data_IF_241594257352
#
_entry.id   IF_241594257352
#
_cell.length_a   1.000
_cell.length_b   1.000
_cell.length_c   1.000
_cell.angle_alpha   90.00
_cell.angle_beta   90.00
_cell.angle_gamma   90.00
#
_symmetry.space_group_name_H-M   'P 1'
#
loop_
_entity.id
_entity.type
_entity.pdbx_description
1 polymer ?
#
# COMPACT_ATOMS: atom_id res chain seq x y z
N UNK A 1 -23.91 -1.79 -20.25
CA UNK A 1 -24.12 -2.12 -19.31
C UNK A 1 -23.99 -2.62 -17.81
N UNK A 2 -23.98 -1.71 -16.85
CA UNK A 2 -23.54 -2.68 -15.06
C UNK A 2 -24.32 -3.41 -15.14
N UNK A 3 -24.10 -4.78 -15.68
CA UNK A 3 -24.38 -6.23 -15.03
C UNK A 3 -24.25 -6.34 -13.85
N UNK A 4 -25.42 -7.71 -13.39
CA UNK A 4 -25.15 -7.72 -11.80
C UNK A 4 -23.56 -8.96 -11.51
N UNK A 5 -22.79 -9.49 -12.46
CA UNK A 5 -21.63 -9.51 -12.86
C UNK A 5 -20.10 -8.61 -12.76
N UNK A 6 -20.33 -7.61 -13.47
CA UNK A 6 -19.81 -6.49 -12.84
C UNK A 6 -19.76 -6.19 -12.16
N UNK A 7 -20.59 -5.91 -10.99
CA UNK A 7 -21.09 -5.09 -10.24
C UNK A 7 -20.29 -5.96 -8.83
N UNK A 8 -20.28 -7.29 -9.02
CA UNK A 8 -19.39 -8.47 -7.96
C UNK A 8 -17.64 -8.41 -8.25
N UNK A 9 -17.65 -8.00 -9.31
CA UNK A 9 -16.44 -7.87 -9.77
C UNK A 9 -15.69 -6.36 -9.11
N UNK A 10 -17.16 -5.36 -8.99
CA UNK A 10 -16.18 -4.03 -8.51
C UNK A 10 -16.13 -4.64 -6.98
N UNK A 11 -17.38 -5.19 -6.60
CA UNK A 11 -16.85 -5.41 -5.25
C UNK A 11 -16.18 -6.62 -4.27
N UNK A 12 -15.81 -7.74 -4.84
CA UNK A 12 -14.55 -8.07 -5.15
C UNK A 12 -12.82 -7.27 -5.05
N UNK A 13 -13.11 -6.46 -6.11
CA UNK A 13 -11.66 -5.55 -6.38
C UNK A 13 -11.22 -4.62 -4.86
N UNK A 14 -12.66 -3.77 -4.44
CA UNK A 14 -12.33 -3.32 -3.51
C UNK A 14 -11.60 -3.96 -2.35
N UNK A 15 -12.16 -5.47 -2.38
CA UNK A 15 -12.06 -6.28 -0.90
C UNK A 15 -10.31 -7.05 -1.13
N UNK A 16 -9.98 -7.40 -2.85
CA UNK A 16 -8.59 -7.35 -2.63
C UNK A 16 -7.34 -6.02 -2.55
N UNK A 17 -8.19 -5.11 -2.84
CA UNK A 17 -7.60 -3.98 -2.73
C UNK A 17 -7.23 -3.39 -1.37
N UNK A 18 -8.10 -3.26 -0.66
CA UNK A 18 -7.80 -2.67 0.79
C UNK A 18 -7.31 -3.82 1.30
N UNK A 19 -7.44 -5.09 1.02
CA UNK A 19 -6.49 -5.75 2.21
C UNK A 19 -5.37 -5.80 1.78
N UNK A 20 -4.83 -5.80 0.67
CA UNK A 20 -3.60 -5.61 -0.03
C UNK A 20 -2.89 -3.83 1.05
N UNK A 21 -3.39 -2.83 1.04
CA UNK A 21 -3.00 -1.72 1.73
C UNK A 21 -3.53 -2.02 3.12
N UNK A 22 -4.06 -2.15 4.12
CA UNK A 22 -3.88 -2.44 4.96
C UNK A 22 -2.91 -2.86 5.62
N UNK A 23 -2.96 -4.42 5.00
CA UNK A 23 -1.52 -5.89 5.29
C UNK A 23 -0.57 -4.50 5.11
N UNK A 24 0.09 -3.65 4.23
CA UNK A 24 1.04 -3.00 4.08
C UNK A 24 1.61 -1.81 4.95
N UNK A 25 0.39 -0.97 5.40
CA UNK A 25 0.31 -0.07 6.59
C UNK A 25 0.53 -0.74 7.94
N UNK A 26 -0.12 -2.26 7.91
CA UNK A 26 0.35 -2.25 9.17
C UNK A 26 1.61 -2.98 9.45
N UNK A 27 2.17 -3.40 8.76
CA UNK A 27 3.79 -4.26 8.43
C UNK A 27 4.91 -2.27 8.99
N UNK A 28 4.26 -1.52 8.20
CA UNK A 28 4.63 -0.20 8.38
C UNK A 28 4.92 0.10 10.01
N UNK A 29 3.90 -0.07 10.30
CA UNK A 29 3.57 0.56 11.64
C UNK A 29 3.87 -0.07 12.80
N UNK A 30 4.31 -1.27 12.95
CA UNK A 30 4.47 -2.28 12.91
C UNK A 30 6.27 -2.52 12.98
N UNK A 31 6.48 -1.91 12.14
CA UNK A 31 8.49 -1.58 12.18
C UNK A 31 8.38 -0.13 12.86
N UNK A 32 7.57 0.79 13.03
CA UNK A 32 7.97 2.21 13.33
C UNK A 32 7.84 1.79 14.80
N UNK A 33 6.98 0.59 15.54
CA UNK A 33 6.64 0.53 16.88
C UNK A 33 7.49 -0.46 17.15
N UNK A 34 7.96 -1.51 16.98
CA UNK A 34 8.92 -2.33 17.63
C UNK A 34 10.33 -2.36 17.39
N UNK A 35 10.49 -1.75 16.21
CA UNK A 35 12.25 -1.48 16.14
C UNK A 35 12.57 -0.23 15.92
N UNK A 36 11.50 1.11 16.52
CA UNK A 36 11.77 2.49 16.94
C UNK A 36 12.19 3.18 15.35
N UNK A 37 12.16 2.47 14.06
CA UNK A 37 12.66 3.15 12.62
C UNK A 37 11.58 4.31 12.54
N UNK A 38 12.34 5.07 11.69
CA UNK A 38 11.95 6.67 11.23
C UNK A 38 10.56 6.27 10.37
N UNK A 39 9.54 6.88 10.42
CA UNK A 39 8.53 6.91 9.39
C UNK A 39 9.12 6.27 8.18
N UNK A 40 9.47 6.98 7.72
CA UNK A 40 10.35 6.76 6.16
C UNK A 40 10.96 5.53 5.90
N UNK A 41 11.69 4.86 6.73
CA UNK A 41 12.22 3.73 6.77
C UNK A 41 11.33 2.41 6.89
N UNK A 42 10.47 2.55 7.81
CA UNK A 42 9.77 1.91 8.16
C UNK A 42 8.33 1.32 6.76
N UNK A 43 7.96 2.76 6.46
CA UNK A 43 7.71 2.69 5.12
C UNK A 43 8.11 2.20 4.32
N UNK A 44 9.32 2.32 3.55
CA UNK A 44 10.02 1.96 2.84
C UNK A 44 10.46 0.50 3.12
N UNK A 45 10.56 -0.20 3.93
CA UNK A 45 10.58 -1.42 4.48
C UNK A 45 9.39 -2.30 4.30
N UNK A 46 8.28 -1.81 4.78
CA UNK A 46 7.27 -1.97 4.22
C UNK A 46 6.52 -2.21 2.47
N UNK A 47 6.67 -1.64 1.70
CA UNK A 47 6.77 -1.59 0.88
C UNK A 47 7.66 -2.62 -0.33
N UNK A 48 8.82 -3.09 0.50
CA UNK A 48 9.83 -3.82 -0.30
C UNK A 48 9.13 -5.13 0.35
N UNK A 49 8.61 -5.44 1.27
CA UNK A 49 8.21 -7.06 2.18
C UNK A 49 6.34 -6.95 1.10
N UNK A 50 5.70 -5.97 1.11
CA UNK A 50 4.64 -6.29 0.12
C UNK A 50 5.04 -6.38 -1.17
N UNK A 51 5.85 -5.97 -1.98
CA UNK A 51 5.95 -6.21 -3.60
C UNK A 51 5.70 -7.56 -3.65
N UNK A 52 6.28 -8.33 -3.38
CA UNK A 52 6.09 -9.81 -3.40
C UNK A 52 5.02 -10.60 -3.43
N UNK A 53 4.20 -10.46 -2.22
CA UNK A 53 2.92 -10.59 -2.02
C UNK A 53 1.74 -9.94 -3.07
N UNK A 54 1.73 -9.17 -3.14
CA UNK A 54 1.52 -8.19 -4.05
C UNK A 54 1.64 -8.41 -5.56
N UNK A 55 2.73 -8.94 -5.96
CA UNK A 55 2.43 -9.15 -7.32
C UNK A 55 2.12 -10.66 -7.21
N UNK A 56 1.94 -11.65 -6.61
CA UNK A 56 1.55 -12.96 -6.73
C UNK A 56 0.14 -12.66 -6.65
N UNK A 57 -0.58 -11.97 -5.75
CA UNK A 57 -2.22 -11.60 -5.97
C UNK A 57 -2.52 -11.25 -7.55
N UNK A 58 -1.61 -10.17 -7.79
CA UNK A 58 -1.84 -9.41 -9.09
C UNK A 58 -1.97 -10.54 -10.13
N UNK A 59 -0.72 -11.47 -10.22
CA UNK A 59 -0.46 -12.24 -11.37
C UNK A 59 -1.65 -13.43 -11.38
N UNK A 60 -1.98 -13.87 -10.25
CA UNK A 60 -3.09 -15.16 -9.50
C UNK A 60 -4.33 -14.58 -10.58
N UNK A 61 -4.33 -13.58 -9.77
CA UNK A 61 -5.58 -12.82 -10.74
C UNK A 61 -5.79 -12.47 -12.13
N UNK A 62 -5.23 -11.91 -12.38
CA UNK A 62 -4.50 -11.51 -13.98
C UNK A 62 -4.93 -13.15 -14.93
N UNK A 63 -3.74 -14.43 -14.66
CA UNK A 63 -4.09 -15.41 -14.70
C UNK A 63 -5.53 -16.44 -15.28
N UNK A 64 -6.26 -15.97 -13.69
CA UNK A 64 -7.56 -16.46 -13.70
C UNK A 64 -8.98 -16.05 -14.19
N UNK A 65 -7.92 -14.19 -14.63
CA UNK A 65 -9.40 -13.54 -14.62
C UNK A 65 -8.96 -13.53 -16.37
N UNK A 66 -8.23 -13.28 -16.79
CA UNK A 66 -7.80 -13.44 -18.52
C UNK A 66 -8.67 -14.26 -19.65
N UNK A 67 -8.85 -15.59 -19.05
CA UNK A 67 -9.51 -16.60 -19.60
C UNK A 67 -11.05 -16.27 -20.16
N UNK A 68 -11.67 -15.91 -18.90
CA UNK A 68 -12.80 -15.32 -18.17
C UNK A 68 -13.53 -13.93 -19.12
N UNK A 69 -12.00 -12.72 -19.21
CA UNK A 69 -12.30 -11.77 -19.59
C UNK A 69 -12.12 -12.12 -21.23
N UNK A 70 -11.83 -13.37 -21.63
CA UNK A 70 -11.69 -13.12 -22.99
C UNK A 70 -13.22 -13.76 -23.60
N UNK A 71 -13.92 -14.31 -22.50
CA UNK A 71 -15.13 -15.15 -23.00
C UNK A 71 -15.50 -16.42 -23.21
N UNK A 72 -14.22 -17.24 -23.01
CA UNK A 72 -14.41 -18.37 -23.50
C UNK A 72 -14.74 -19.49 -22.81
N UNK A 73 -15.87 -20.54 -23.35
CA UNK A 73 -16.46 -20.86 -22.87
C UNK A 73 -18.29 -20.89 -22.69
N UNK A 74 -19.54 -21.85 -22.63
CA UNK A 74 -20.20 -21.55 -22.57
C UNK A 74 -20.99 -20.27 -21.24
N UNK A 75 -21.56 -19.99 -22.39
CA UNK A 75 -21.97 -18.59 -21.25
C UNK A 75 -21.22 -17.03 -20.81
N UNK A 76 -19.75 -17.59 -21.64
CA UNK A 76 -18.88 -16.63 -21.46
C UNK A 76 -19.02 -14.98 -21.70
N UNK A 77 -20.25 -14.50 -22.48
CA UNK A 77 -20.50 -13.14 -22.37
C UNK A 77 -21.14 -12.66 -21.25
N UNK A 78 -21.74 -13.64 -20.73
CA UNK A 78 -22.16 -12.84 -19.33
C UNK A 78 -21.02 -12.42 -18.06
N UNK A 79 -20.12 -13.76 -18.23
CA UNK A 79 -18.99 -13.54 -17.27
C UNK A 79 -18.28 -12.52 -17.83
N UNK A 80 -17.70 -12.21 -19.44
CA UNK A 80 -16.59 -11.15 -19.66
C UNK A 80 -16.63 -9.70 -18.68
N UNK A 81 -17.75 -9.22 -18.38
CA UNK A 81 -17.61 -7.87 -17.79
C UNK A 81 -16.86 -8.29 -16.43
N UNK A 82 -17.22 -8.91 -15.71
CA UNK A 82 -16.97 -9.75 -14.43
C UNK A 82 -14.96 -9.65 -14.64
N UNK A 83 -15.05 -10.49 -15.53
CA UNK A 83 -13.50 -10.61 -15.94
C UNK A 83 -12.66 -9.75 -16.33
N UNK A 84 -13.24 -8.50 -17.27
CA UNK A 84 -12.39 -7.19 -17.85
C UNK A 84 -12.57 -6.22 -16.32
N UNK A 85 -13.78 -6.15 -15.43
CA UNK A 85 -13.35 -5.34 -14.46
C UNK A 85 -12.42 -5.54 -13.02
N UNK A 86 -12.22 -6.96 -12.88
CA UNK A 86 -11.45 -7.56 -12.13
C UNK A 86 -10.16 -7.67 -12.93
N UNK A 87 -9.73 -7.65 -14.02
CA UNK A 87 -8.46 -7.84 -14.61
C UNK A 87 -7.99 -6.56 -14.82
N UNK A 88 -8.91 -5.29 -15.61
CA UNK A 88 -8.28 -4.21 -15.52
C UNK A 88 -8.16 -2.86 -14.16
N UNK A 89 -9.03 -3.72 -13.32
CA UNK A 89 -9.27 -3.22 -11.83
C UNK A 89 -7.98 -3.14 -11.01
N UNK A 90 -7.94 -5.04 -10.96
CA UNK A 90 -6.41 -5.14 -10.43
C UNK A 90 -4.95 -4.46 -10.95
N UNK A 91 -5.04 -4.17 -12.16
CA UNK A 91 -4.10 -3.87 -12.34
C UNK A 91 -3.53 -2.10 -12.54
N UNK A 92 -4.89 -1.66 -12.52
CA UNK A 92 -4.51 -0.06 -12.00
C UNK A 92 -4.75 0.08 -10.55
N UNK A 93 -5.05 -1.03 -9.93
CA UNK A 93 -5.55 -0.87 -8.26
C UNK A 93 -4.15 -1.00 -7.83
N UNK A 94 -3.36 -1.93 -8.48
CA UNK A 94 -2.50 -2.68 -7.30
C UNK A 94 -1.04 -1.36 -7.65
N UNK A 95 -1.20 -0.53 -8.79
CA UNK A 95 -0.37 -0.09 -9.35
C UNK A 95 -0.49 2.01 -8.04
N UNK A 96 -1.65 2.12 -8.18
CA UNK A 96 -2.40 2.98 -7.41
C UNK A 96 -1.66 2.53 -5.96
N UNK A 97 -1.94 1.39 -5.46
CA UNK A 97 -1.51 1.12 -3.99
C UNK A 97 -0.10 1.10 -3.31
N UNK A 98 0.84 0.69 -4.50
CA UNK A 98 1.81 0.90 -4.30
C UNK A 98 2.31 2.04 -4.21
N UNK A 99 1.91 2.84 -5.08
CA UNK A 99 2.09 4.28 -5.13
C UNK A 99 1.54 5.40 -4.13
N UNK A 100 -0.14 5.22 -3.91
CA UNK A 100 -0.69 6.18 -3.52
C UNK A 100 -0.53 6.09 -1.48
N UNK A 101 0.10 4.68 -1.24
CA UNK A 101 0.31 4.51 0.50
C UNK A 101 1.63 4.83 0.48
N UNK A 102 2.64 5.01 -0.03
CA UNK A 102 3.73 5.86 0.07
C UNK A 102 3.51 7.39 0.40
N UNK A 103 3.18 7.31 -0.38
CA UNK A 103 3.20 8.69 -0.73
C UNK A 103 1.90 9.38 0.46
N UNK A 104 0.76 8.84 0.66
CA UNK A 104 -0.09 9.40 1.77
C UNK A 104 0.26 9.28 3.21
N UNK A 105 1.19 8.33 3.15
CA UNK A 105 1.75 8.17 4.46
C UNK A 105 2.94 9.28 4.59
N UNK A 106 3.98 9.66 3.68
CA UNK A 106 4.45 10.36 3.78
C UNK A 106 4.44 11.72 3.77
N UNK A 107 3.13 11.60 3.20
CA UNK A 107 2.58 13.39 3.64
C UNK A 107 1.93 13.35 4.81
N UNK A 108 1.43 12.40 5.66
CA UNK A 108 0.96 12.19 6.96
C UNK A 108 1.76 12.78 7.95
N UNK A 109 3.07 11.63 7.77
CA UNK A 109 4.52 12.53 8.08
C UNK A 109 4.65 13.82 8.62
N UNK A 110 4.84 14.40 7.56
CA UNK A 110 5.19 16.22 7.03
C UNK A 110 4.10 16.61 7.55
N UNK A 111 2.73 16.37 7.74
CA UNK A 111 1.81 17.43 7.95
C UNK A 111 2.13 16.69 9.46
N UNK A 112 2.22 15.72 10.29
CA UNK A 112 2.56 15.44 11.82
C UNK A 112 3.78 16.63 11.96
N UNK A 113 4.66 16.48 11.88
CA UNK A 113 6.12 17.36 12.01
C UNK A 113 6.13 18.78 11.79
N UNK A 114 5.12 19.52 11.38
CA UNK A 114 4.69 20.90 10.80
C UNK A 114 3.84 20.59 12.34
N UNK A 115 3.14 20.18 12.59
CA UNK A 115 2.02 19.78 13.85
C UNK A 115 2.29 19.40 15.11
N UNK A 116 3.81 18.93 15.06
CA UNK A 116 4.19 18.93 16.12
C UNK A 116 4.87 20.08 16.59
N UNK A 117 5.89 20.97 15.46
CA UNK A 117 6.28 22.15 15.44
C UNK A 117 5.36 23.40 15.98
N UNK A 118 4.29 23.41 15.30
CA UNK A 118 3.47 24.07 15.68
C UNK A 118 2.88 24.27 17.15
N UNK A 119 2.94 22.59 17.90
CA UNK A 119 2.37 22.42 19.15
C UNK A 119 3.74 22.67 20.30
N UNK A 120 4.54 22.98 19.71
CA UNK A 120 5.88 23.41 20.71
C UNK A 120 6.48 22.01 21.15
N UNK A 121 7.71 21.78 20.82
CA UNK A 121 8.89 21.20 21.47
C UNK A 121 10.20 21.53 21.09
N UNK A 122 10.44 22.27 21.27
CA UNK A 122 11.85 22.75 21.39
C UNK A 122 12.54 21.83 22.18
N UNK A 123 13.03 20.79 21.73
CA UNK A 123 14.02 20.05 22.44
C UNK A 123 14.93 18.91 21.68
N UNK A 124 15.87 19.35 21.08
CA UNK A 124 16.68 18.95 20.30
C UNK A 124 17.83 19.65 19.79
N UNK A 125 18.74 20.46 20.88
CA UNK A 125 19.74 21.24 21.47
C UNK A 125 21.11 20.89 22.48
N UNK A 126 20.67 19.37 22.47
CA UNK A 126 21.84 18.98 24.05
C UNK A 126 22.12 17.70 23.53
N UNK A 127 22.88 17.71 22.65
CA UNK A 127 23.62 16.87 21.76
C UNK A 127 24.97 16.78 21.07
N UNK A 128 25.56 17.78 21.54
CA UNK A 128 27.05 18.12 21.56
C UNK A 128 27.48 18.64 22.48
N UNK A 129 27.76 17.50 23.18
CA UNK A 129 28.91 17.75 24.41
C UNK A 129 29.87 17.34 23.71
N UNK A 130 31.20 18.74 23.70
CA UNK A 130 32.76 18.11 23.12
C UNK A 130 33.13 17.66 24.32
N UNK A 131 33.59 16.01 24.17
CA UNK A 131 34.40 15.14 24.52
C UNK A 131 35.46 15.37 23.71
N UNK A 132 36.74 16.28 24.29
CA UNK A 132 37.59 16.28 24.20
C UNK A 132 38.10 17.51 24.95
N UNK A 133 39.08 16.39 26.20
CA UNK A 133 40.08 16.33 26.78
C UNK A 133 40.10 17.86 27.82
N UNK A 134 39.95 17.68 28.94
CA UNK A 134 40.86 18.09 29.71
C UNK A 134 41.34 16.60 30.23
N UNK A 135 43.29 16.56 30.34
CA UNK A 135 43.80 15.69 30.18
C UNK A 135 45.10 15.86 30.57
N UNK A 136 45.97 16.04 31.45
CA UNK A 136 47.31 16.31 31.87
C UNK A 136 48.21 15.10 31.14
#
# INVERSE_FOLDING_TARGET
DLSIYSFVGLIMLIGIVKKNAIMQIDFALEAERKEGKSPLDAIYSGCLIRFRPIMMTTLAALLGGIPIALGYGAGGEARRPLGMAVVGGLAFSQLMTLYLTPVVYTYMASVLDWWRSLRGTTRKALRHEPAMLAGD
#
